data_IF_557684303533
#
_entry.id   IF_557684303533
#
_cell.length_a   1.000
_cell.length_b   1.000
_cell.length_c   1.000
_cell.angle_alpha   90.00
_cell.angle_beta   90.00
_cell.angle_gamma   90.00
#
_symmetry.space_group_name_H-M   'P 1'
#
loop_
_entity.id
_entity.type
_entity.pdbx_description
1 polymer ?
#
# COMPACT_ATOMS: atom_id res chain seq x y z
N UNK A 1 34.29 -13.32 -19.99
CA UNK A 1 33.44 -14.64 -20.31
C UNK A 1 32.12 -14.64 -20.09
N UNK A 2 31.54 -15.10 -21.03
CA UNK A 2 29.87 -15.04 -20.49
C UNK A 2 29.39 -17.12 -20.49
N UNK A 3 28.24 -16.46 -19.96
CA UNK A 3 27.09 -17.66 -20.93
C UNK A 3 27.32 -19.30 -19.76
N UNK A 4 25.83 -20.07 -19.26
CA UNK A 4 24.57 -19.67 -18.53
C UNK A 4 23.91 -20.71 -17.73
N UNK A 5 22.69 -20.35 -17.21
CA UNK A 5 22.02 -21.82 -16.63
C UNK A 5 21.79 -22.97 -17.73
N UNK A 6 21.12 -24.12 -16.70
CA UNK A 6 19.91 -24.73 -17.44
C UNK A 6 18.70 -24.72 -17.12
N UNK A 7 17.83 -24.57 -17.77
CA UNK A 7 16.62 -25.01 -17.58
C UNK A 7 16.35 -26.45 -18.03
N UNK A 8 15.38 -27.36 -16.96
CA UNK A 8 14.99 -28.27 -16.93
C UNK A 8 13.49 -28.16 -17.43
N UNK A 9 13.39 -28.01 -18.90
CA UNK A 9 11.91 -28.55 -19.25
C UNK A 9 11.57 -30.01 -19.15
N UNK A 10 10.74 -30.35 -18.51
CA UNK A 10 9.94 -32.24 -18.77
C UNK A 10 9.33 -31.68 -20.12
N UNK A 11 9.69 -33.02 -21.04
CA UNK A 11 8.78 -32.92 -22.25
C UNK A 11 7.88 -34.16 -22.10
N UNK A 12 6.71 -34.61 -22.29
CA UNK A 12 6.01 -35.44 -22.33
C UNK A 12 6.12 -36.40 -23.20
N UNK A 13 6.36 -38.00 -23.03
CA UNK A 13 7.03 -38.62 -24.28
C UNK A 13 5.47 -39.47 -25.05
N UNK A 14 5.55 -38.91 -26.66
CA UNK A 14 4.63 -39.27 -27.59
C UNK A 14 4.48 -40.88 -27.42
N UNK A 15 3.34 -41.16 -27.57
CA UNK A 15 2.96 -42.51 -27.79
C UNK A 15 2.36 -42.69 -29.26
N UNK A 16 3.19 -43.50 -29.96
CA UNK A 16 2.20 -44.17 -31.42
C UNK A 16 1.18 -44.33 -32.13
N UNK A 17 -0.07 -44.05 -32.04
CA UNK A 17 -0.87 -44.67 -33.18
C UNK A 17 -1.75 -44.15 -34.34
N UNK A 18 -1.14 -45.10 -35.76
CA UNK A 18 -1.73 -45.40 -36.37
C UNK A 18 -2.48 -44.26 -37.76
N UNK A 19 -2.71 -44.39 -39.02
CA UNK A 19 -2.88 -43.39 -39.81
C UNK A 19 -4.70 -43.69 -40.51
N UNK A 20 -5.20 -42.75 -40.82
CA UNK A 20 -6.50 -42.70 -41.52
C UNK A 20 -7.70 -42.43 -40.94
N UNK A 21 -7.85 -40.55 -40.95
CA UNK A 21 -8.70 -40.14 -40.56
C UNK A 21 -9.05 -38.52 -41.19
N UNK A 22 -9.23 -37.77 -41.98
CA UNK A 22 -9.34 -36.84 -42.33
C UNK A 22 -9.46 -35.69 -41.26
N UNK A 23 -8.49 -35.15 -40.84
CA UNK A 23 -8.34 -33.75 -39.99
C UNK A 23 -8.71 -32.60 -40.70
N UNK A 24 -10.14 -32.26 -40.46
CA UNK A 24 -10.67 -30.63 -40.42
C UNK A 24 -9.71 -30.18 -39.31
N UNK A 25 -8.32 -29.41 -39.63
CA UNK A 25 -7.53 -28.37 -39.33
C UNK A 25 -8.67 -27.62 -38.66
N UNK A 26 -9.15 -27.75 -37.39
CA UNK A 26 -9.71 -26.82 -36.48
C UNK A 26 -8.10 -26.71 -35.92
N UNK A 27 -7.49 -25.66 -35.92
CA UNK A 27 -6.53 -24.82 -35.39
C UNK A 27 -6.80 -24.68 -34.23
N UNK A 28 -6.35 -25.08 -33.15
CA UNK A 28 -6.34 -24.82 -31.96
C UNK A 28 -6.19 -22.84 -31.74
N UNK A 29 -6.83 -22.06 -31.27
CA UNK A 29 -6.37 -20.94 -31.62
C UNK A 29 -5.34 -20.89 -29.99
N UNK A 30 -4.24 -20.21 -30.29
CA UNK A 30 -3.16 -20.39 -29.47
C UNK A 30 -4.05 -19.27 -28.21
N UNK A 31 -4.17 -20.20 -26.97
CA UNK A 31 -4.43 -19.27 -25.74
C UNK A 31 -3.56 -18.65 -25.56
N UNK A 32 -3.00 -17.29 -25.69
CA UNK A 32 -2.10 -16.39 -25.53
C UNK A 32 -2.69 -16.12 -24.39
N UNK A 33 -2.31 -16.88 -22.93
CA UNK A 33 -2.27 -16.63 -21.92
C UNK A 33 -1.62 -14.90 -21.61
N UNK A 34 -2.08 -13.90 -21.92
CA UNK A 34 -1.71 -12.35 -21.77
C UNK A 34 -1.71 -12.78 -20.11
N UNK A 35 -0.27 -12.91 -19.81
CA UNK A 35 0.25 -12.20 -18.49
C UNK A 35 -0.19 -10.97 -18.37
N UNK A 36 -1.41 -10.59 -17.57
CA UNK A 36 -1.43 -9.02 -17.41
C UNK A 36 -0.66 -8.51 -16.57
N UNK A 37 -0.03 -7.75 -16.63
CA UNK A 37 1.41 -6.61 -15.70
C UNK A 37 0.44 -6.37 -14.53
N UNK A 38 0.57 -6.50 -13.38
CA UNK A 38 -0.56 -5.78 -12.54
C UNK A 38 0.23 -5.04 -12.14
N UNK A 39 -0.49 -3.55 -11.77
CA UNK A 39 -0.02 -2.74 -10.93
C UNK A 39 1.10 -2.73 -9.57
N UNK A 40 2.20 -2.31 -9.17
CA UNK A 40 2.71 -2.91 -7.63
C UNK A 40 2.19 -1.84 -6.56
N UNK A 41 1.44 -2.68 -5.50
CA UNK A 41 0.93 -1.80 -4.67
C UNK A 41 2.05 -1.76 -3.34
N UNK A 42 2.92 -2.27 -3.41
CA UNK A 42 4.06 -1.93 -2.69
C UNK A 42 3.71 -2.80 -1.08
N UNK A 43 2.85 -3.98 -1.37
CA UNK A 43 2.74 -5.05 0.05
C UNK A 43 3.71 -5.60 0.26
N UNK A 44 4.76 -6.06 -0.17
CA UNK A 44 6.06 -6.36 0.21
C UNK A 44 7.16 -5.64 0.21
N UNK A 45 6.84 -4.43 0.30
CA UNK A 45 7.68 -3.34 1.24
C UNK A 45 7.43 -3.35 2.68
N UNK A 46 6.40 -3.45 3.20
CA UNK A 46 5.88 -3.42 4.66
C UNK A 46 6.47 -4.12 5.76
N UNK A 47 7.24 -3.73 6.49
CA UNK A 47 8.36 -4.02 7.27
C UNK A 47 7.74 -4.09 8.74
N UNK A 48 6.69 -5.58 9.32
CA UNK A 48 6.29 -5.70 10.26
C UNK A 48 7.37 -5.70 11.28
N UNK A 49 8.94 -5.83 11.12
CA UNK A 49 9.61 -6.33 12.06
C UNK A 49 9.73 -4.70 12.66
N UNK A 50 9.79 -3.69 12.28
CA UNK A 50 9.68 -2.38 13.01
C UNK A 50 8.60 -2.20 14.28
N UNK A 51 7.78 -2.95 13.94
CA UNK A 51 6.39 -2.42 14.65
C UNK A 51 5.92 -3.96 16.06
N UNK A 52 7.39 -4.95 16.02
CA UNK A 52 7.66 -5.85 16.98
C UNK A 52 8.26 -4.98 18.15
N UNK A 53 7.92 -5.44 19.41
CA UNK A 53 8.81 -5.06 20.46
C UNK A 53 10.86 -4.89 20.81
N UNK A 54 10.83 -6.10 19.25
CA UNK A 54 12.27 -6.30 19.23
C UNK A 54 13.00 -6.75 20.12
N UNK A 55 12.10 -7.33 21.40
CA UNK A 55 12.41 -8.05 22.42
C UNK A 55 12.18 -9.30 22.51
N UNK A 56 13.16 -10.54 23.27
CA UNK A 56 12.66 -11.44 23.45
C UNK A 56 11.41 -12.87 23.03
N UNK A 57 12.08 -12.93 21.59
CA UNK A 57 11.36 -13.16 20.68
C UNK A 57 10.44 -14.96 20.64
N UNK A 58 11.78 -15.05 21.30
CA UNK A 58 11.31 -16.35 21.82
C UNK A 58 10.11 -16.98 22.65
N UNK A 59 9.70 -15.83 23.60
CA UNK A 59 8.61 -15.85 24.61
C UNK A 59 7.21 -15.45 23.45
N UNK A 60 7.30 -14.98 22.44
CA UNK A 60 6.49 -14.90 20.79
C UNK A 60 6.32 -16.62 20.86
N UNK A 61 7.13 -17.92 20.79
CA UNK A 61 6.87 -19.05 20.42
C UNK A 61 7.93 -19.37 19.61
N UNK A 62 8.84 -18.18 18.85
CA UNK A 62 10.11 -18.79 17.73
C UNK A 62 11.10 -18.51 18.10
N UNK A 63 12.45 -19.00 17.35
CA UNK A 63 13.83 -18.77 17.91
C UNK A 63 14.29 -17.21 17.80
N UNK A 64 13.60 -16.28 16.48
CA UNK A 64 13.48 -15.42 16.01
C UNK A 64 13.13 -14.48 15.60
N UNK A 65 12.80 -13.26 15.91
CA UNK A 65 11.81 -12.21 15.68
C UNK A 65 11.09 -12.34 14.00
N UNK A 66 12.55 -12.42 13.07
CA UNK A 66 12.22 -12.74 11.80
C UNK A 66 11.27 -13.77 11.00
N UNK A 67 11.84 -15.26 12.03
CA UNK A 67 11.10 -16.29 11.84
C UNK A 67 9.53 -16.33 12.22
N UNK A 68 9.07 -15.30 13.85
CA UNK A 68 7.89 -15.05 13.85
C UNK A 68 6.95 -13.77 12.84
N UNK A 69 7.96 -12.82 11.94
CA UNK A 69 6.87 -12.38 11.35
C UNK A 69 6.50 -13.22 9.76
N UNK A 70 7.79 -13.94 9.62
CA UNK A 70 7.77 -15.11 8.66
C UNK A 70 6.26 -15.81 8.64
N UNK A 71 6.36 -16.28 9.71
CA UNK A 71 5.02 -17.62 10.12
C UNK A 71 3.57 -16.63 10.51
N UNK A 72 3.85 -15.24 11.19
CA UNK A 72 2.70 -14.14 10.65
C UNK A 72 2.17 -13.86 9.74
N UNK A 73 3.22 -13.86 8.66
CA UNK A 73 2.54 -13.85 6.92
C UNK A 73 2.46 -14.73 6.30
N UNK A 74 2.55 -16.29 6.90
CA UNK A 74 2.30 -17.52 6.27
C UNK A 74 1.29 -17.48 7.16
N UNK A 75 0.20 -17.12 8.03
CA UNK A 75 -0.54 -17.26 8.94
C UNK A 75 -0.87 -18.61 9.50
N UNK A 76 0.46 -18.97 9.91
CA UNK A 76 0.64 -20.16 10.93
C UNK A 76 0.57 -19.55 12.54
N UNK A 77 0.92 -17.77 12.44
CA UNK A 77 0.64 -17.51 14.18
C UNK A 77 -0.22 -15.89 13.80
N UNK A 78 -0.30 -15.85 14.91
CA UNK A 78 -1.36 -14.68 15.01
C UNK A 78 -0.51 -13.69 16.14
N UNK A 79 -0.95 -11.99 15.54
CA UNK A 79 -0.06 -11.00 16.23
C UNK A 79 -0.53 -11.30 17.72
N UNK A 80 -1.28 -12.04 18.31
CA UNK A 80 -1.74 -12.04 20.00
C UNK A 80 -1.27 -13.46 20.77
N UNK A 81 -0.27 -13.94 19.72
CA UNK A 81 0.36 -15.24 20.11
C UNK A 81 1.45 -14.63 21.13
N UNK A 82 1.83 -13.55 20.86
CA UNK A 82 3.01 -13.17 21.20
C UNK A 82 2.94 -12.02 22.58
N UNK A 83 3.09 -12.08 23.65
CA UNK A 83 2.95 -11.50 25.34
C UNK A 83 3.06 -9.90 24.83
N UNK A 84 4.22 -9.78 24.13
CA UNK A 84 4.80 -8.36 23.60
C UNK A 84 4.27 -7.72 23.11
N UNK A 85 3.59 -7.92 22.13
CA UNK A 85 3.16 -6.74 21.29
C UNK A 85 1.58 -6.24 22.10
N UNK A 86 0.97 -4.79 22.01
CA UNK A 86 0.04 -4.13 22.45
C UNK A 86 -0.77 -4.62 21.71
N UNK A 87 -2.22 -5.04 22.82
CA UNK A 87 -3.29 -5.54 22.25
C UNK A 87 -3.88 -4.40 21.29
N UNK A 88 -3.57 -3.02 21.34
CA UNK A 88 -3.70 -2.13 20.10
C UNK A 88 -3.14 -2.27 18.81
N UNK A 89 -2.34 -3.29 18.76
CA UNK A 89 -1.50 -3.72 17.47
C UNK A 89 -2.39 -4.58 16.53
N UNK A 90 -3.06 -5.23 17.36
CA UNK A 90 -3.45 -6.74 17.29
C UNK A 90 -4.40 -6.47 15.78
N UNK A 91 -5.18 -5.75 15.76
CA UNK A 91 -6.17 -5.30 14.61
C UNK A 91 -5.03 -4.78 13.43
N UNK A 92 -4.63 -3.92 14.09
CA UNK A 92 -3.74 -3.26 12.58
C UNK A 92 -2.69 -3.95 11.91
N UNK A 93 -2.11 -4.95 12.83
CA UNK A 93 -1.45 -6.41 12.16
C UNK A 93 -2.11 -7.10 11.36
N UNK A 94 -3.28 -7.74 11.63
CA UNK A 94 -4.25 -8.56 10.89
C UNK A 94 -4.84 -7.74 9.50
N UNK A 95 -5.07 -6.41 9.97
CA UNK A 95 -5.42 -5.53 8.06
C UNK A 95 -3.91 -5.69 7.16
N UNK A 96 -2.86 -5.28 7.56
CA UNK A 96 -1.56 -5.42 7.23
C UNK A 96 -1.22 -7.15 6.40
N UNK A 97 -1.63 -7.83 7.62
CA UNK A 97 -1.22 -9.17 7.01
C UNK A 97 -2.28 -9.79 5.89
N UNK A 98 -3.26 -9.06 5.64
CA UNK A 98 -4.49 -9.17 4.74
C UNK A 98 -4.69 -8.28 3.78
N UNK A 99 -3.49 -7.42 3.24
CA UNK A 99 -3.35 -7.00 2.66
C UNK A 99 -3.56 -7.42 0.94
N UNK A 100 -2.92 -8.20 0.74
CA UNK A 100 -3.46 -9.18 -0.65
C UNK A 100 -4.83 -9.30 -0.86
N UNK A 101 -5.68 -9.62 0.58
CA UNK A 101 -6.69 -9.40 0.00
C UNK A 101 -7.72 -8.55 -0.18
N UNK A 102 -7.40 -7.44 0.83
CA UNK A 102 -7.97 -6.37 0.61
C UNK A 102 -8.24 -5.76 -0.69
N UNK A 103 -6.60 -5.28 -0.65
CA UNK A 103 -6.53 -4.64 -1.84
C UNK A 103 -6.84 -4.56 -3.30
N UNK A 104 -7.63 -3.53 -4.06
CA UNK A 104 -7.94 -3.85 -5.25
C UNK A 104 -6.57 -4.18 -6.46
N UNK A 105 -6.67 -5.12 -7.06
CA UNK A 105 -5.73 -5.29 -8.47
C UNK A 105 -5.87 -4.78 -9.66
N UNK A 106 -5.09 -3.83 -10.11
CA UNK A 106 -5.11 -3.19 -11.27
C UNK A 106 -4.22 -4.01 -12.52
N UNK A 107 -4.40 -3.32 -13.63
CA UNK A 107 -3.21 -3.40 -14.75
C UNK A 107 -2.20 -2.35 -14.35
N UNK A 108 -1.30 -2.56 -14.78
CA UNK A 108 0.14 -1.61 -15.05
C UNK A 108 0.17 -1.11 -16.01
N UNK A 109 -0.88 0.16 -15.99
CA UNK A 109 -1.06 0.88 -17.22
C UNK A 109 -0.41 2.21 -17.42
N UNK A 110 0.15 1.94 -18.73
CA UNK A 110 1.45 3.68 -19.60
C UNK A 110 0.49 4.34 -19.40
N UNK A 111 -0.91 5.27 -19.09
CA UNK A 111 -1.55 6.11 -19.11
C UNK A 111 -1.71 6.47 -17.59
N UNK A 112 -1.73 7.86 -17.30
CA UNK A 112 -2.55 8.48 -16.12
C UNK A 112 -3.82 8.23 -16.42
N UNK A 113 -4.35 8.26 -14.96
CA UNK A 113 -5.91 8.21 -14.65
C UNK A 113 -6.72 8.82 -13.36
N UNK A 114 -7.10 10.49 -14.07
CA UNK A 114 -7.12 11.51 -13.28
C UNK A 114 -8.39 11.21 -12.66
N UNK A 115 -8.76 10.97 -11.65
CA UNK A 115 -9.12 11.25 -10.40
C UNK A 115 -10.11 12.43 -9.80
N UNK A 116 -11.08 12.83 -8.91
CA UNK A 116 -11.42 14.30 -7.96
C UNK A 116 -10.12 14.49 -7.16
N UNK A 117 -10.24 15.88 -6.62
CA UNK A 117 -9.31 16.25 -6.08
C UNK A 117 -9.74 17.40 -4.87
N UNK A 118 -9.20 17.58 -4.34
CA UNK A 118 -9.51 18.46 -3.04
C UNK A 118 -9.63 17.38 -1.45
N UNK A 119 -10.23 18.00 -0.64
CA UNK A 119 -10.41 17.72 0.53
C UNK A 119 -11.32 16.77 1.01
N UNK A 120 -11.54 15.54 1.00
CA UNK A 120 -12.30 14.72 1.87
C UNK A 120 -12.33 14.01 3.22
N UNK A 121 -13.61 13.88 4.05
CA UNK A 121 -13.72 13.92 5.14
C UNK A 121 -13.94 12.77 5.57
N UNK A 122 -13.40 11.84 6.66
CA UNK A 122 -13.27 10.72 6.57
C UNK A 122 -13.60 10.60 8.18
N UNK A 123 -14.97 9.51 8.55
CA UNK A 123 -15.47 9.88 9.82
C UNK A 123 -16.00 10.81 10.83
N UNK A 124 -16.01 12.17 9.93
CA UNK A 124 -16.17 12.91 10.96
C UNK A 124 -15.36 13.69 11.33
N UNK A 125 -13.96 14.15 11.01
CA UNK A 125 -12.79 14.52 11.45
C UNK A 125 -13.12 15.66 12.62
N UNK A 126 -12.18 15.73 13.80
CA UNK A 126 -12.41 17.15 14.73
C UNK A 126 -11.06 17.93 14.28
N UNK A 127 -10.52 18.65 15.15
CA UNK A 127 -9.82 19.67 15.10
C UNK A 127 -8.33 19.30 14.74
N UNK A 128 -7.83 18.39 15.91
CA UNK A 128 -6.73 17.66 16.44
C UNK A 128 -6.48 16.33 14.87
N UNK A 129 -7.56 15.93 14.23
CA UNK A 129 -7.31 15.15 13.69
C UNK A 129 -6.29 15.39 12.14
N UNK A 130 -5.37 14.21 11.91
CA UNK A 130 -4.33 14.18 10.80
C UNK A 130 -5.09 14.49 9.63
N UNK A 131 -4.11 15.20 8.69
CA UNK A 131 -4.40 15.41 7.26
C UNK A 131 -3.35 14.31 6.59
N UNK A 132 -4.16 13.79 5.35
CA UNK A 132 -3.22 12.32 4.98
C UNK A 132 -3.76 13.22 3.39
N UNK A 133 -1.88 13.26 2.99
CA UNK A 133 -1.77 13.67 1.64
C UNK A 133 -1.66 12.60 0.74
N UNK A 134 -2.54 12.82 -0.24
CA UNK A 134 -2.22 11.53 -1.80
C UNK A 134 -2.55 12.27 -2.88
N UNK A 135 -1.90 11.39 -4.22
CA UNK A 135 -2.30 11.97 -5.51
C UNK A 135 -3.98 11.37 -5.93
N UNK A 136 -4.10 12.34 -7.19
CA UNK A 136 -5.45 11.81 -7.58
C UNK A 136 -6.15 11.01 -8.42
N UNK A 137 -4.90 9.83 -8.64
CA UNK A 137 -5.27 8.56 -9.46
C UNK A 137 -6.21 7.92 -9.21
N UNK A 138 -6.91 7.73 -9.72
CA UNK A 138 -8.34 6.72 -9.63
C UNK A 138 -7.70 5.51 -9.27
N UNK A 139 -6.57 4.74 -9.02
CA UNK A 139 -6.42 3.21 -8.36
C UNK A 139 -5.57 3.91 -7.04
N UNK A 140 -5.14 4.64 -7.27
CA UNK A 140 -4.47 5.27 -5.92
C UNK A 140 -5.15 5.31 -4.83
N UNK A 141 -6.90 6.29 -5.17
CA UNK A 141 -7.82 6.39 -4.66
C UNK A 141 -8.43 5.09 -3.81
N UNK A 142 -8.78 4.49 -5.01
CA UNK A 142 -9.20 2.73 -4.86
C UNK A 142 -8.71 2.53 -3.77
N UNK A 143 -7.19 2.19 -3.64
CA UNK A 143 -5.97 1.14 -2.88
C UNK A 143 -6.33 2.18 -1.35
N UNK A 144 -5.98 3.32 -1.52
CA UNK A 144 -6.63 4.23 0.29
C UNK A 144 -7.73 4.87 0.97
N UNK A 145 -8.81 4.22 -0.17
CA UNK A 145 -9.85 4.16 0.69
C UNK A 145 -10.45 2.75 1.43
N UNK A 146 -10.04 1.92 0.14
CA UNK A 146 -9.88 0.26 1.07
C UNK A 146 -9.32 -0.07 2.33
N UNK A 147 -8.20 0.94 2.67
CA UNK A 147 -7.76 0.69 3.49
C UNK A 147 -8.28 1.47 4.80
N UNK A 148 -9.02 2.43 4.29
CA UNK A 148 -9.44 3.57 5.32
C UNK A 148 -10.60 3.06 5.50
N UNK A 149 -11.01 1.85 4.62
CA UNK A 149 -12.91 1.87 5.29
C UNK A 149 -12.76 0.45 6.19
N UNK A 150 -11.40 0.14 6.63
CA UNK A 150 -10.88 -0.80 7.90
C UNK A 150 -10.54 0.21 8.95
N UNK A 151 -11.47 1.23 9.41
CA UNK A 151 -10.99 1.92 10.43
C UNK A 151 -12.56 2.86 10.59
N UNK A 152 -12.64 2.83 11.63
CA UNK A 152 -13.20 4.01 11.99
C UNK A 152 -12.67 5.47 13.11
N UNK A 153 -11.36 5.29 12.46
CA UNK A 153 -10.93 6.57 13.12
C UNK A 153 -10.68 7.66 12.02
N UNK A 154 -11.06 9.29 12.48
CA UNK A 154 -11.36 10.29 11.24
C UNK A 154 -10.31 10.91 11.24
N UNK A 155 -10.50 10.99 9.68
CA UNK A 155 -9.03 11.75 8.90
C UNK A 155 -9.25 13.25 7.73
N UNK A 156 -8.89 13.67 7.86
CA UNK A 156 -8.69 14.51 6.57
C UNK A 156 -7.46 13.84 5.30
N UNK A 157 -8.32 14.02 4.08
CA UNK A 157 -7.84 13.43 3.33
C UNK A 157 -7.36 14.19 2.21
N UNK A 158 -6.69 14.82 1.81
CA UNK A 158 -6.86 15.82 0.52
C UNK A 158 -5.73 15.21 -0.80
N UNK A 159 -6.48 15.08 -1.88
CA UNK A 159 -6.35 14.56 -3.02
C UNK A 159 -5.31 15.41 -3.67
N UNK A 160 -4.07 15.62 -4.09
CA UNK A 160 -3.51 16.60 -4.81
C UNK A 160 -3.32 16.19 -6.07
N UNK A 161 -3.71 17.38 -7.24
CA UNK A 161 -3.54 17.44 -8.74
C UNK A 161 -2.19 16.55 -9.08
N UNK A 162 -2.40 15.62 -8.95
CA UNK A 162 -1.22 14.60 -10.17
C UNK A 162 -1.01 14.39 -11.37
N UNK A 163 -1.81 15.10 -12.39
CA UNK A 163 -2.70 14.99 -13.29
C UNK A 163 -2.85 13.41 -13.45
N UNK A 164 -3.37 12.61 -12.77
CA UNK A 164 -3.78 11.57 -12.61
C UNK A 164 -2.45 10.30 -13.23
N UNK A 165 -1.12 10.75 -12.27
CA UNK A 165 -0.55 9.92 -12.69
C UNK A 165 -0.31 9.30 -10.84
N UNK A 166 -0.19 7.94 -10.61
CA UNK A 166 0.39 7.06 -9.35
C UNK A 166 1.66 8.27 -8.71
N UNK A 167 1.14 7.50 -6.76
CA UNK A 167 2.64 8.71 -6.13
C UNK A 167 3.96 8.58 -6.69
N UNK A 168 4.13 7.62 -7.30
CA UNK A 168 5.76 7.19 -7.16
C UNK A 168 6.01 8.21 -8.83
N UNK A 169 5.22 8.38 -9.53
CA UNK A 169 5.66 8.67 -10.59
C UNK A 169 5.29 10.45 -10.91
N UNK A 170 4.25 10.42 -10.08
CA UNK A 170 4.03 11.94 -9.98
C UNK A 170 5.11 12.66 -8.83
N UNK A 171 5.75 11.95 -8.53
CA UNK A 171 7.03 12.36 -7.40
C UNK A 171 7.91 12.52 -8.55
N UNK A 172 8.02 11.06 -9.92
CA UNK A 172 9.10 11.72 -10.82
C UNK A 172 9.38 12.45 -11.33
N UNK A 173 7.67 13.27 -12.20
CA UNK A 173 7.74 13.89 -12.80
C UNK A 173 7.34 15.02 -12.52
N UNK A 174 7.63 14.97 -10.85
CA UNK A 174 7.26 16.50 -10.36
C UNK A 174 5.98 17.22 -10.25
N UNK A 175 4.79 16.32 -10.25
CA UNK A 175 3.10 16.95 -10.19
C UNK A 175 3.28 16.54 -8.91
N UNK A 176 3.58 15.93 -7.81
CA UNK A 176 3.83 16.06 -6.32
C UNK A 176 4.79 16.54 -5.79
N UNK A 177 4.83 17.94 -5.52
CA UNK A 177 6.05 18.75 -5.09
C UNK A 177 5.36 19.26 -3.72
N UNK A 178 6.36 19.75 -3.12
CA UNK A 178 6.41 20.87 -1.52
C UNK A 178 5.57 21.78 -2.10
N UNK A 179 5.75 22.50 -3.15
CA UNK A 179 5.19 23.61 -3.69
C UNK A 179 3.95 23.59 -3.80
N UNK A 180 2.96 22.19 -4.64
CA UNK A 180 1.71 22.47 -5.01
C UNK A 180 1.38 21.62 -3.75
N UNK A 181 1.85 20.88 -3.21
CA UNK A 181 1.08 20.03 -1.96
C UNK A 181 1.07 21.47 -0.94
N UNK A 182 1.68 22.51 -0.81
CA UNK A 182 1.19 23.88 0.15
C UNK A 182 0.12 24.66 -0.29
N UNK A 183 0.61 25.10 -1.90
CA UNK A 183 -0.43 25.63 -2.31
C UNK A 183 -2.49 25.13 -1.82
N UNK A 184 -2.45 23.47 -2.43
CA UNK A 184 -3.66 22.99 -2.03
C UNK A 184 -4.15 22.68 -0.51
N UNK A 185 -3.29 22.29 0.40
CA UNK A 185 -3.27 22.82 1.88
C UNK A 185 -4.03 24.20 1.88
N UNK A 186 -3.77 25.08 1.43
CA UNK A 186 -3.74 26.17 2.05
C UNK A 186 -5.03 26.45 1.22
N UNK A 187 -5.30 26.20 -0.11
CA UNK A 187 -6.66 26.26 -0.64
C UNK A 187 -7.92 25.67 0.20
N UNK A 188 -7.48 24.29 0.63
CA UNK A 188 -7.98 23.76 1.19
C UNK A 188 -9.20 24.26 2.54
N UNK A 189 -8.66 24.96 3.03
CA UNK A 189 -8.85 25.88 4.09
C UNK A 189 -8.42 24.95 5.49
N UNK A 190 -8.58 23.94 5.19
CA UNK A 190 -8.34 22.43 6.55
C UNK A 190 -7.39 23.08 7.76
N UNK A 191 -6.61 24.40 7.27
CA UNK A 191 -5.92 24.35 8.27
C UNK A 191 -6.11 25.81 9.32
N UNK A 192 -7.59 26.27 8.74
CA UNK A 192 -8.06 27.77 9.24
C UNK A 192 -8.54 26.71 10.92
N UNK A 193 -8.47 27.51 12.00
CA UNK A 193 -8.97 27.43 12.93
C UNK A 193 -8.42 26.32 14.14
N UNK A 194 -7.12 25.80 13.44
CA UNK A 194 -6.70 24.49 14.45
C UNK A 194 -4.59 25.11 14.30
N UNK A 195 -4.17 24.83 15.67
CA UNK A 195 -2.97 25.24 15.96
C UNK A 195 -2.21 24.10 15.27
N UNK A 196 -2.26 22.88 15.84
CA UNK A 196 -1.88 21.76 15.00
C UNK A 196 -1.93 20.60 14.56
N UNK A 197 -2.22 20.27 13.20
CA UNK A 197 -2.37 19.41 12.34
C UNK A 197 -0.93 18.55 11.69
N UNK A 198 -0.98 17.26 12.37
CA UNK A 198 0.20 16.47 11.85
C UNK A 198 -0.62 16.30 10.54
N UNK A 199 0.72 16.77 8.98
CA UNK A 199 0.11 16.35 8.14
C UNK A 199 1.45 14.97 7.54
N UNK A 200 0.29 14.05 6.67
CA UNK A 200 1.00 12.84 6.52
C UNK A 200 1.36 12.74 5.20
N UNK A 201 1.97 12.91 4.86
CA UNK A 201 2.55 12.56 3.36
C UNK A 201 3.12 10.93 3.31
N UNK A 202 2.84 10.51 2.03
CA UNK A 202 3.47 8.78 1.22
C UNK A 202 4.85 9.42 1.55
N UNK A 203 5.27 7.96 1.85
CA UNK A 203 6.77 7.30 1.76
C UNK A 203 7.49 7.93 0.81
N UNK A 204 6.77 7.61 -0.33
CA UNK A 204 7.99 7.80 -1.63
C UNK A 204 7.85 9.55 -1.89
N UNK A 205 7.06 10.41 -1.11
CA UNK A 205 7.27 12.00 -1.23
C UNK A 205 7.76 12.36 -0.33
N UNK A 206 8.73 11.83 0.89
CA UNK A 206 9.50 12.13 1.54
C UNK A 206 10.43 13.24 1.49
N UNK A 207 10.91 13.10 0.15
CA UNK A 207 11.73 14.73 -0.73
C UNK A 207 11.18 15.78 -0.27
N UNK A 208 9.52 15.47 -0.75
CA UNK A 208 8.98 16.73 -0.97
C UNK A 208 8.79 17.02 0.59
N UNK A 209 8.63 16.19 1.66
CA UNK A 209 8.11 16.45 3.43
C UNK A 209 9.34 17.35 3.62
N UNK A 210 10.51 17.28 3.45
CA UNK A 210 11.43 17.79 3.93
C UNK A 210 11.61 19.30 3.68
N UNK A 211 11.41 19.73 1.99
CA UNK A 211 11.29 20.82 1.77
C UNK A 211 10.00 21.75 2.16
N UNK A 212 8.86 20.75 2.36
CA UNK A 212 7.61 21.43 2.69
C UNK A 212 7.81 22.24 4.56
N UNK A 213 8.64 20.87 4.82
CA UNK A 213 8.76 21.18 6.53
C UNK A 213 9.72 22.61 6.95
N UNK A 214 10.56 22.72 6.14
CA UNK A 214 11.58 23.65 6.06
C UNK A 214 10.56 25.36 5.54
N UNK A 215 9.51 25.07 4.62
CA UNK A 215 9.13 26.47 3.97
C UNK A 215 8.17 26.76 4.61
N UNK A 216 7.25 26.17 4.90
CA UNK A 216 6.08 26.48 6.05
C UNK A 216 6.27 26.33 7.67
N UNK A 217 7.36 25.20 8.13
CA UNK A 217 7.44 25.11 9.63
C UNK A 217 6.32 24.33 10.30
N UNK A 218 5.51 23.09 9.49
CA UNK A 218 4.33 22.44 9.43
C UNK A 218 4.86 21.34 9.89
N UNK A 219 4.04 20.73 10.97
CA UNK A 219 4.58 19.29 11.14
C UNK A 219 4.02 18.15 10.00
N UNK A 220 5.33 18.10 9.64
CA UNK A 220 5.44 17.17 8.53
C UNK A 220 5.74 15.67 8.66
N UNK A 221 4.86 14.10 8.61
CA UNK A 221 4.98 12.85 9.01
C UNK A 221 5.18 12.53 7.93
N UNK A 222 6.52 11.87 7.40
CA UNK A 222 6.28 10.69 6.33
C UNK A 222 5.65 9.64 7.18
N UNK A 223 4.96 9.09 6.37
CA UNK A 223 4.31 7.60 6.22
C UNK A 223 4.66 7.01 5.77
N UNK A 224 4.05 5.53 5.59
CA UNK A 224 4.39 4.64 4.72
C UNK A 224 4.37 4.79 3.59
N UNK A 225 5.07 3.80 2.91
CA UNK A 225 5.13 3.49 1.45
C UNK A 225 3.66 3.04 0.67
N UNK A 226 3.53 2.42 1.32
CA UNK A 226 2.33 0.76 1.36
C UNK A 226 1.37 1.64 1.87
N UNK A 227 -0.03 1.93 1.63
CA UNK A 227 -1.01 2.04 2.20
C UNK A 227 -1.78 1.37 3.43
N UNK A 228 -1.68 -0.14 2.75
CA UNK A 228 -1.63 -0.91 4.14
C UNK A 228 -1.28 -1.24 5.11
N UNK A 229 -0.01 -0.25 5.57
CA UNK A 229 1.11 -0.22 6.49
C UNK A 229 0.24 1.13 7.38
N UNK A 230 -0.91 1.65 6.66
CA UNK A 230 -1.04 2.99 7.70
C UNK A 230 -1.65 2.40 9.05
N UNK A 231 -2.18 1.00 9.19
CA UNK A 231 -2.89 0.75 10.50
C UNK A 231 -1.73 0.16 11.77
N UNK A 232 -0.46 0.15 10.67
CA UNK A 232 0.52 0.04 11.40
C UNK A 232 1.28 0.93 12.04
N UNK A 233 1.47 1.84 11.10
CA UNK A 233 1.66 3.43 11.40
C UNK A 233 1.25 4.05 12.73
N UNK A 234 0.09 4.04 12.38
CA UNK A 234 -1.33 4.83 13.19
C UNK A 234 -1.13 4.26 14.30
N UNK A 235 -0.95 3.12 14.90
CA UNK A 235 -1.12 2.20 15.96
C UNK A 235 -2.56 2.50 16.76
N UNK A 236 -2.22 3.05 17.91
CA UNK A 236 -3.48 3.39 18.97
C UNK A 236 -4.23 4.52 18.58
N UNK A 237 -4.38 4.70 17.08
CA UNK A 237 -4.84 5.85 16.59
C UNK A 237 -5.57 5.30 15.49
N UNK A 238 -5.55 3.55 15.22
CA UNK A 238 -6.18 3.00 14.02
C UNK A 238 -7.07 1.84 15.00
N UNK A 239 -8.20 2.87 15.17
CA UNK A 239 -9.58 2.13 15.65
C UNK A 239 -10.49 1.10 14.71
N UNK A 240 -10.12 0.32 15.23
CA UNK A 240 -11.44 -1.03 14.98
C UNK A 240 -12.70 -0.36 15.08
N UNK A 241 -13.47 -0.89 13.61
CA UNK A 241 -14.98 -0.68 13.23
C UNK A 241 -15.33 -1.86 14.51
N UNK A 242 -16.49 -1.43 15.19
CA UNK A 242 -17.49 -2.38 16.02
C UNK A 242 -17.92 -3.66 15.73
N UNK A 243 -17.64 -5.13 15.87
CA UNK A 243 -18.25 -6.22 15.35
C UNK A 243 -19.49 -5.99 15.71
#
# INVERSE_FOLDING_TARGET
MPYPLPLKRRVPRMLCASPGLSIQWVIPRPILRVFMLLADTYVDRIDFFRYLPQTDCAECGDKTCRKFVEDLKQGRKKPADCPHISESLYYPFQVALDADNLLPQFPCLTVPRPGPTGLVEINTPGDDTPLLISGNNTHTQDVITSILGTTKSAFFLLFIDTRGNTVDMAVIYKTLTAEQIRKDVQTSGVLHGTSRKDIIIPGLAATAGHELKQSTGWNIIVGPICAAELPLFLADRWLAPAT
#
